data_IF_584331162003
#
_entry.id   IF_584331162003
#
_cell.length_a   1.000
_cell.length_b   1.000
_cell.length_c   1.000
_cell.angle_alpha   90.00
_cell.angle_beta   90.00
_cell.angle_gamma   90.00
#
_symmetry.space_group_name_H-M   'P 1'
#
loop_
_entity.id
_entity.type
_entity.pdbx_description
1 polymer ?
#
# COMPACT_ATOMS: atom_id res chain seq x y z
N UNK A 1 -8.27 12.43 -2.68
CA UNK A 1 -6.29 12.94 -2.44
C UNK A 1 -5.59 12.22 -3.60
N UNK A 2 -4.60 12.49 -3.68
CA UNK A 2 -3.71 12.85 -4.51
C UNK A 2 -3.21 11.20 -4.33
N UNK A 3 -3.00 10.46 -5.25
CA UNK A 3 -2.09 8.98 -5.24
C UNK A 3 -0.98 8.99 -5.20
N UNK A 4 -0.21 9.68 -3.72
CA UNK A 4 1.09 9.68 -3.49
C UNK A 4 1.18 9.35 -1.61
N UNK A 5 2.12 9.48 -1.26
CA UNK A 5 2.49 9.92 0.10
C UNK A 5 2.73 10.93 0.81
N UNK A 6 2.61 11.09 2.07
CA UNK A 6 2.45 12.93 2.69
C UNK A 6 3.60 13.37 2.81
N UNK A 7 5.07 11.93 2.42
CA UNK A 7 6.13 12.42 2.96
C UNK A 7 7.14 12.82 1.76
N UNK A 8 6.24 12.82 0.51
CA UNK A 8 7.23 13.12 -1.04
C UNK A 8 7.41 14.37 -0.93
N UNK A 9 8.76 14.69 -1.44
CA UNK A 9 9.42 15.93 -1.64
C UNK A 9 9.65 16.67 -0.80
N UNK A 10 9.73 16.42 0.17
CA UNK A 10 10.19 16.48 1.65
C UNK A 10 11.71 16.24 2.50
N UNK A 11 12.61 16.87 2.32
CA UNK A 11 13.82 16.48 3.28
C UNK A 11 14.15 17.35 4.56
N UNK A 12 14.36 16.52 5.57
CA UNK A 12 14.45 16.57 6.62
C UNK A 12 15.89 17.08 7.03
N UNK A 13 16.14 18.37 7.64
CA UNK A 13 17.55 18.51 8.41
C UNK A 13 17.96 17.63 9.48
N UNK A 14 19.09 17.78 9.60
CA UNK A 14 20.11 16.54 10.72
C UNK A 14 19.24 17.09 12.32
N UNK A 15 18.86 15.92 12.91
CA UNK A 15 17.76 15.86 13.97
C UNK A 15 16.33 16.53 13.99
N UNK A 16 16.03 16.92 12.71
CA UNK A 16 14.38 17.06 12.74
C UNK A 16 13.70 15.43 12.70
N UNK A 17 12.44 15.76 12.83
CA UNK A 17 11.73 14.51 12.89
C UNK A 17 10.02 15.08 12.23
N UNK A 18 9.59 13.91 11.79
CA UNK A 18 8.40 14.25 11.07
C UNK A 18 7.57 13.28 11.21
N UNK A 19 6.28 13.16 11.55
CA UNK A 19 5.17 12.34 11.35
C UNK A 19 3.97 12.51 10.56
N UNK A 20 3.98 11.85 9.57
CA UNK A 20 2.93 11.72 8.52
C UNK A 20 1.61 10.80 8.77
N UNK A 21 0.74 10.47 8.38
CA UNK A 21 -0.57 9.78 8.21
C UNK A 21 -0.79 9.79 6.97
N UNK A 22 -1.02 8.40 6.43
CA UNK A 22 -1.77 8.23 4.69
C UNK A 22 -3.02 7.25 5.34
N UNK A 23 -3.95 7.71 4.54
CA UNK A 23 -5.27 6.90 4.83
C UNK A 23 -5.62 6.67 2.92
N UNK A 24 -5.80 5.54 3.12
CA UNK A 24 -6.71 5.04 1.87
C UNK A 24 -7.65 4.03 2.15
N UNK A 25 -8.99 4.55 1.49
CA UNK A 25 -10.30 3.62 1.57
C UNK A 25 -10.83 3.65 0.23
N UNK A 26 -10.95 2.18 0.17
CA UNK A 26 -11.56 1.74 -1.41
C UNK A 26 -12.77 1.13 -0.79
N UNK A 27 -14.03 1.28 -1.75
CA UNK A 27 -15.40 0.19 -1.69
C UNK A 27 -15.43 0.03 -2.80
N UNK A 28 -16.04 -1.31 -3.27
CA UNK A 28 -16.29 -1.96 -4.57
C UNK A 28 -17.45 -2.47 -4.24
N UNK A 29 -18.57 -2.36 -5.57
CA UNK A 29 -19.53 -3.39 -5.37
C UNK A 29 -18.92 -4.03 -7.01
N UNK A 30 -19.32 -5.76 -6.40
CA UNK A 30 -18.81 -6.64 -7.33
C UNK A 30 -20.21 -7.14 -7.48
N UNK A 31 -20.45 -7.95 -8.65
CA UNK A 31 -21.32 -8.74 -9.19
C UNK A 31 -20.74 -9.61 -10.48
N UNK A 32 -21.21 -11.04 -10.50
CA UNK A 32 -21.29 -11.80 -11.71
C UNK A 32 -22.20 -12.53 -11.67
N UNK A 33 -22.81 -13.21 -13.17
CA UNK A 33 -23.38 -14.33 -13.45
C UNK A 33 -23.07 -15.45 -13.04
N UNK A 34 -24.09 -16.61 -12.58
CA UNK A 34 -23.80 -17.98 -12.10
C UNK A 34 -22.85 -18.95 -13.16
N UNK A 35 -21.52 -19.19 -12.10
CA UNK A 35 -20.68 -20.48 -12.35
C UNK A 35 -20.82 -21.71 -11.69
N UNK A 36 -21.55 -21.53 -11.72
CA UNK A 36 -21.76 -23.13 -10.94
C UNK A 36 -23.28 -23.88 -11.06
N UNK A 37 -23.39 -25.10 -11.40
CA UNK A 37 -24.65 -25.35 -11.81
C UNK A 37 -25.76 -25.57 -9.90
N UNK A 38 -24.45 -25.84 -8.80
CA UNK A 38 -25.18 -26.07 -7.56
C UNK A 38 -25.57 -24.29 -6.89
N UNK A 39 -25.28 -23.66 -8.13
CA UNK A 39 -25.56 -22.08 -7.42
C UNK A 39 -26.06 -21.77 -8.17
N UNK A 40 -27.23 -21.77 -8.33
CA UNK A 40 -28.60 -21.20 -9.75
C UNK A 40 -29.15 -19.30 -9.35
N UNK A 41 -27.97 -18.65 -9.35
CA UNK A 41 -28.34 -17.87 -8.70
C UNK A 41 -26.89 -16.51 -8.98
N UNK A 42 -27.09 -15.45 -9.46
CA UNK A 42 -26.05 -14.36 -9.62
C UNK A 42 -25.20 -13.71 -8.57
N UNK A 43 -24.14 -13.92 -8.33
CA UNK A 43 -23.06 -13.79 -7.01
C UNK A 43 -23.05 -12.07 -7.05
N UNK A 44 -23.31 -11.44 -6.06
CA UNK A 44 -23.14 -10.39 -5.69
C UNK A 44 -22.63 -9.72 -4.09
N UNK A 45 -21.75 -8.91 -4.08
CA UNK A 45 -21.29 -8.32 -3.21
C UNK A 45 -20.80 -6.93 -2.66
N UNK A 46 -20.00 -6.78 -1.62
CA UNK A 46 -18.68 -5.80 -1.98
C UNK A 46 -17.92 -5.74 -1.37
N UNK A 47 -16.78 -5.00 -1.61
CA UNK A 47 -15.48 -4.98 -0.96
C UNK A 47 -15.28 -3.92 -0.35
N UNK A 48 -14.76 -3.72 1.02
CA UNK A 48 -14.63 -3.01 1.62
C UNK A 48 -12.91 -2.78 2.12
N UNK A 49 -12.08 -1.90 1.75
CA UNK A 49 -10.65 -1.96 2.02
C UNK A 49 -10.27 -0.61 3.10
N UNK A 50 -9.65 -0.79 3.82
CA UNK A 50 -9.08 0.96 4.67
C UNK A 50 -7.89 0.07 5.59
N UNK A 51 -6.92 0.90 4.53
CA UNK A 51 -5.62 1.37 5.01
C UNK A 51 -5.04 2.51 5.58
N UNK A 52 -4.54 2.53 6.75
CA UNK A 52 -3.66 3.44 7.78
C UNK A 52 -1.91 3.17 7.88
N UNK A 53 -1.38 4.21 7.62
CA UNK A 53 0.09 4.17 7.01
C UNK A 53 0.34 5.12 7.88
N UNK A 54 0.87 5.31 9.15
CA UNK A 54 1.91 6.39 9.88
C UNK A 54 2.79 5.87 9.66
N UNK A 55 3.73 6.88 9.55
CA UNK A 55 4.79 6.86 9.18
C UNK A 55 6.45 8.11 9.83
N UNK A 56 7.07 7.37 10.61
CA UNK A 56 8.13 8.23 11.03
C UNK A 56 9.11 8.55 10.52
N UNK A 57 9.43 9.77 10.21
CA UNK A 57 10.88 10.31 9.47
C UNK A 57 11.53 11.04 10.31
N UNK A 58 12.88 10.84 10.05
CA UNK A 58 14.24 11.35 10.68
C UNK A 58 14.89 11.83 9.92
N UNK A 59 15.51 12.82 10.06
CA UNK A 59 16.48 13.63 9.45
C UNK A 59 17.87 13.30 10.24
N UNK A 60 18.80 12.17 9.29
CA UNK A 60 20.14 12.04 10.02
C UNK A 60 20.86 12.78 9.93
N UNK A 61 21.18 13.44 8.95
CA UNK A 61 21.86 14.96 8.25
C UNK A 61 21.14 15.09 7.07
N UNK A 62 21.93 16.57 6.68
CA UNK A 62 20.86 17.49 5.88
C UNK A 62 21.14 16.95 4.46
N UNK A 63 21.29 15.65 4.29
CA UNK A 63 21.27 14.71 2.81
C UNK A 63 20.09 13.71 3.34
N UNK A 64 20.52 12.68 4.59
CA UNK A 64 20.14 11.42 4.46
C UNK A 64 18.78 11.47 5.46
N UNK A 65 17.64 10.93 5.19
CA UNK A 65 16.74 10.89 5.82
C UNK A 65 16.40 9.04 6.23
N UNK A 66 15.88 8.75 6.99
CA UNK A 66 14.74 7.48 7.32
C UNK A 66 13.85 7.36 7.88
N UNK A 67 12.87 6.33 7.82
CA UNK A 67 11.59 6.74 7.59
C UNK A 67 10.91 5.44 7.84
N UNK A 68 10.28 4.76 8.76
CA UNK A 68 9.79 3.98 9.51
C UNK A 68 7.94 3.90 8.93
N UNK A 69 7.68 3.10 8.23
CA UNK A 69 6.16 2.99 8.36
C UNK A 69 5.42 1.80 9.00
N UNK A 70 4.41 1.74 9.25
CA UNK A 70 3.48 0.69 9.72
C UNK A 70 2.33 0.34 9.12
N UNK A 71 2.05 -0.37 8.29
CA UNK A 71 0.86 -0.41 6.95
C UNK A 71 -0.23 -0.87 8.94
N UNK A 72 -1.50 -0.46 8.88
CA UNK A 72 -2.89 -0.74 9.47
C UNK A 72 -4.25 -1.30 8.63
N UNK A 73 -4.40 -2.39 8.62
CA UNK A 73 -5.58 -2.39 7.79
C UNK A 73 -6.98 -2.84 8.01
N UNK A 74 -7.83 -2.91 7.56
CA UNK A 74 -9.20 -3.61 7.58
C UNK A 74 -9.92 -4.14 5.64
N UNK A 75 -9.74 -5.23 5.49
CA UNK A 75 -10.43 -5.75 4.48
C UNK A 75 -11.33 -6.54 4.70
N UNK A 76 -12.50 -5.73 4.21
CA UNK A 76 -13.83 -7.14 4.59
C UNK A 76 -14.58 -7.18 3.20
N UNK A 77 -15.27 -8.27 2.88
CA UNK A 77 -16.03 -8.80 1.71
C UNK A 77 -16.87 -9.25 2.31
N UNK A 78 -18.42 -8.68 2.01
CA UNK A 78 -19.98 -8.56 1.59
C UNK A 78 -20.33 -9.67 0.88
N UNK A 79 -21.19 -10.94 1.50
CA UNK A 79 -21.96 -11.23 0.74
C UNK A 79 -23.46 -11.28 0.61
N UNK A 80 -24.58 -10.83 -0.36
CA UNK A 80 -25.73 -10.53 -0.34
C UNK A 80 -26.83 -11.37 -0.73
N UNK A 81 -26.00 -12.54 -1.11
CA UNK A 81 -27.45 -13.66 -1.73
C UNK A 81 -27.59 -14.07 -0.68
N UNK A 82 -29.27 -14.38 -0.20
CA UNK A 82 -29.88 -15.49 0.65
C UNK A 82 -29.99 -16.70 0.39
N UNK A 83 -28.34 -17.40 -0.14
CA UNK A 83 -28.05 -18.58 -0.07
C UNK A 83 -26.74 -18.58 -0.14
N UNK A 84 -26.26 -19.86 0.16
CA UNK A 84 -24.97 -20.58 1.02
C UNK A 84 -24.20 -20.62 -0.67
N UNK A 85 -22.60 -20.04 -0.78
CA UNK A 85 -21.88 -20.15 -1.84
C UNK A 85 -20.60 -21.15 -0.99
N UNK A 86 -19.90 -21.70 -2.19
CA UNK A 86 -18.86 -22.23 -1.66
C UNK A 86 -17.59 -21.24 -2.40
N UNK A 87 -18.04 -20.60 -2.98
CA UNK A 87 -17.03 -19.79 -3.37
C UNK A 87 -16.81 -18.33 -3.09
N UNK A 88 -18.26 -17.92 -2.23
CA UNK A 88 -18.27 -16.70 -1.69
C UNK A 88 -18.65 -16.49 -0.26
N UNK A 89 -19.00 -15.91 0.55
CA UNK A 89 -19.09 -15.62 2.34
C UNK A 89 -19.08 -13.93 2.39
N UNK A 90 -19.48 -13.74 3.25
CA UNK A 90 -19.37 -12.44 4.36
C UNK A 90 -18.17 -12.82 4.71
N UNK A 91 -16.90 -12.04 5.05
CA UNK A 91 -15.85 -12.34 5.84
C UNK A 91 -14.46 -10.65 5.70
N UNK A 92 -14.12 -10.93 6.79
CA UNK A 92 -12.91 -10.07 7.10
C UNK A 92 -11.69 -9.98 7.40
N UNK A 93 -10.52 -9.53 6.92
CA UNK A 93 -9.01 -9.94 7.07
C UNK A 93 -8.40 -9.87 8.94
N UNK A 94 -9.84 -9.51 9.93
CA UNK A 94 -9.40 -9.56 11.29
C UNK A 94 -9.41 -11.05 12.22
N UNK A 95 -10.26 -11.47 11.51
CA UNK A 95 -10.57 -13.00 11.76
C UNK A 95 -9.77 -14.28 11.39
N UNK A 96 -9.43 -15.25 11.82
CA UNK A 96 -8.30 -16.22 11.29
C UNK A 96 -9.78 -17.30 10.27
N UNK A 97 -9.16 -18.10 9.54
CA UNK A 97 -9.67 -18.79 8.18
C UNK A 97 -8.29 -19.86 8.33
N UNK A 98 -8.95 -20.90 7.55
CA UNK A 98 -8.55 -22.03 7.30
C UNK A 98 -6.81 -21.71 6.75
N UNK A 99 -6.62 -20.98 5.48
CA UNK A 99 -5.83 -20.36 4.88
C UNK A 99 -5.60 -18.81 5.27
N UNK A 100 -5.90 -18.26 6.83
CA UNK A 100 -5.54 -17.41 6.66
C UNK A 100 -4.68 -16.91 7.86
N UNK A 101 -4.32 -16.20 8.53
CA UNK A 101 -4.10 -15.90 9.82
C UNK A 101 -4.59 -14.19 10.13
N UNK A 102 -5.40 -14.55 10.82
CA UNK A 102 -6.28 -12.46 10.32
C UNK A 102 -5.62 -12.09 11.63
N UNK A 103 -6.12 -10.61 11.35
CA UNK A 103 -5.54 -9.41 12.44
C UNK A 103 -5.54 -8.24 11.58
N UNK A 104 -4.99 -6.85 11.77
CA UNK A 104 -5.01 -5.32 11.37
C UNK A 104 -3.24 -5.02 11.16
N UNK A 105 -2.57 -6.05 11.61
CA UNK A 105 -1.18 -5.45 10.69
C UNK A 105 -1.12 -5.80 9.74
N UNK A 106 -0.71 -5.36 9.04
CA UNK A 106 0.19 -5.04 7.49
C UNK A 106 1.52 -4.87 7.87
N UNK A 107 2.27 -4.78 6.20
CA UNK A 107 3.88 -4.72 6.37
C UNK A 107 4.34 -3.46 6.92
N UNK A 108 5.24 -3.91 7.57
CA UNK A 108 6.46 -2.68 7.74
C UNK A 108 7.24 -2.41 6.93
N UNK A 109 7.46 -0.77 6.93
CA UNK A 109 8.53 -0.37 5.49
C UNK A 109 9.50 0.59 6.30
N UNK A 110 10.60 0.44 5.62
CA UNK A 110 12.08 1.01 6.47
C UNK A 110 12.21 1.61 4.64
N UNK A 111 12.40 2.71 4.61
CA UNK A 111 12.69 3.76 3.43
C UNK A 111 13.90 4.31 3.94
N UNK A 112 15.38 4.20 3.10
CA UNK A 112 16.56 5.40 3.19
C UNK A 112 16.41 6.44 1.78
N UNK A 113 16.10 7.60 2.49
CA UNK A 113 16.20 8.65 1.14
C UNK A 113 17.60 9.83 1.43
N UNK A 114 18.49 9.88 0.30
CA UNK A 114 19.74 10.54 0.30
C UNK A 114 18.72 11.66 -0.43
N UNK A 115 19.23 12.92 -0.63
CA UNK A 115 19.34 14.38 -1.15
C UNK A 115 20.09 14.29 -1.52
N UNK A 116 19.90 14.52 -3.11
CA UNK A 116 21.36 14.87 -4.35
C UNK A 116 21.41 16.28 -4.16
N UNK A 117 20.19 17.04 -4.55
CA UNK A 117 19.85 18.60 -4.68
C UNK A 117 18.83 18.97 -3.55
N UNK A 118 19.42 19.85 -3.15
CA UNK A 118 19.00 20.65 -2.00
C UNK A 118 18.98 21.88 -2.22
N UNK A 119 17.98 22.88 -2.53
CA UNK A 119 17.87 24.45 -2.63
C UNK A 119 17.01 24.97 -1.30
N UNK A 120 17.28 23.72 -0.02
CA UNK A 120 16.83 24.61 1.31
C UNK A 120 15.87 25.38 1.28
N UNK A 121 15.03 26.06 2.16
CA UNK A 121 14.60 26.74 1.96
C UNK A 121 13.80 27.71 0.89
N UNK A 122 15.21 28.06 0.04
CA UNK A 122 15.08 28.94 -1.09
C UNK A 122 14.40 28.09 -2.48
N UNK A 123 13.85 28.84 -3.33
CA UNK A 123 13.54 28.17 -4.62
C UNK A 123 14.58 27.10 -5.47
N UNK A 124 13.97 26.59 -5.84
CA UNK A 124 14.80 25.40 -6.49
C UNK A 124 14.51 24.14 -6.60
N UNK A 125 15.33 23.42 -7.32
CA UNK A 125 15.10 22.13 -7.68
C UNK A 125 15.00 21.14 -6.46
N UNK A 126 14.76 20.34 -6.17
CA UNK A 126 15.37 19.07 -5.02
C UNK A 126 14.98 17.78 -5.99
N UNK A 127 16.01 17.28 -5.37
CA UNK A 127 16.49 15.39 -6.49
C UNK A 127 16.59 14.58 -5.01
N UNK A 128 15.51 13.65 -4.68
CA UNK A 128 16.24 12.47 -3.97
C UNK A 128 16.01 10.77 -4.97
N UNK A 129 16.74 10.20 -4.22
CA UNK A 129 16.82 8.73 -4.68
C UNK A 129 16.12 8.42 -3.26
N UNK A 130 15.64 6.78 -3.04
CA UNK A 130 15.37 6.57 -2.11
C UNK A 130 15.48 4.57 -2.19
N UNK A 131 16.12 3.89 -1.50
CA UNK A 131 16.02 2.87 -1.22
C UNK A 131 14.85 2.24 0.02
N UNK A 132 14.84 1.33 -0.32
CA UNK A 132 14.19 0.55 1.23
C UNK A 132 13.85 -0.81 1.22
N UNK A 133 13.18 -1.49 2.11
CA UNK A 133 12.81 -2.68 3.04
C UNK A 133 11.46 -2.66 3.00
N UNK A 134 10.77 -3.64 2.52
CA UNK A 134 8.94 -4.13 3.37
C UNK A 134 9.61 -5.48 3.68
N UNK A 135 9.15 -5.65 5.25
CA UNK A 135 8.78 -6.64 6.01
C UNK A 135 7.48 -7.20 6.11
N UNK A 136 6.82 -8.25 5.84
CA UNK A 136 5.59 -8.38 6.08
C UNK A 136 5.19 -9.08 7.52
N UNK A 137 4.09 -8.85 7.63
CA UNK A 137 3.37 -9.02 8.80
C UNK A 137 3.54 -10.77 8.83
N UNK A 138 2.89 -11.00 9.86
CA UNK A 138 1.81 -12.59 9.85
C UNK A 138 0.48 -13.02 9.23
N UNK A 139 0.21 -11.58 9.49
CA UNK A 139 -1.50 -11.69 8.83
C UNK A 139 -1.50 -11.65 7.41
N UNK A 140 -0.95 -13.16 6.81
CA UNK A 140 -1.38 -13.56 5.42
C UNK A 140 -2.18 -14.65 5.21
N UNK A 141 -2.25 -14.97 4.13
CA UNK A 141 -2.57 -16.34 3.63
C UNK A 141 -1.37 -17.23 3.54
N UNK A 142 -2.03 -18.46 4.07
CA UNK A 142 -1.22 -19.93 4.27
C UNK A 142 -1.27 -20.83 3.57
N UNK A 143 -2.05 -20.74 2.90
CA UNK A 143 -1.72 -21.76 0.91
C UNK A 143 -2.49 -21.52 0.50
N UNK A 144 -2.29 -21.31 -1.02
CA UNK A 144 -2.56 -21.27 -2.10
C UNK A 144 -4.28 -20.99 -2.17
N UNK A 145 -4.84 -20.00 -2.51
CA UNK A 145 -6.24 -20.00 -2.91
C UNK A 145 -6.81 -20.29 -3.99
N UNK A 146 -6.15 -20.49 -5.03
CA UNK A 146 -6.50 -20.51 -6.21
C UNK A 146 -6.36 -22.04 -6.17
N UNK A 147 -6.01 -23.46 -5.60
CA UNK A 147 -6.54 -24.39 -5.48
C UNK A 147 -5.70 -25.16 -7.11
N UNK A 148 -4.52 -25.11 -7.16
CA UNK A 148 -4.42 -25.17 -8.75
C UNK A 148 -4.80 -26.89 -9.17
N UNK A 149 -4.58 -27.54 -8.44
CA UNK A 149 -4.90 -29.42 -8.04
C UNK A 149 -6.35 -29.07 -7.53
N UNK A 150 -7.11 -29.66 -8.78
CA UNK A 150 -8.30 -29.37 -8.71
C UNK A 150 -9.49 -30.98 -8.20
N UNK A 151 -8.06 -31.31 -6.86
CA UNK A 151 -8.70 -32.44 -6.67
C UNK A 151 -10.08 -32.47 -5.75
N UNK A 152 -9.77 -31.26 -4.46
CA UNK A 152 -10.63 -31.01 -3.61
C UNK A 152 -10.85 -29.56 -3.26
N UNK A 153 -11.39 -28.63 -3.67
CA UNK A 153 -11.83 -27.31 -3.52
C UNK A 153 -12.60 -27.03 -2.23
N UNK A 154 -11.27 -26.78 -0.75
CA UNK A 154 -11.68 -26.44 0.61
C UNK A 154 -11.98 -25.03 0.96
N UNK A 155 -12.87 -24.61 1.64
CA UNK A 155 -13.32 -23.24 1.85
C UNK A 155 -11.65 -22.68 2.25
N UNK A 156 -11.62 -21.40 1.69
CA UNK A 156 -10.62 -20.73 1.54
C UNK A 156 -10.77 -19.19 1.21
N UNK A 157 -10.00 -18.33 1.69
CA UNK A 157 -9.95 -17.17 1.93
C UNK A 157 -8.92 -16.04 0.73
N UNK A 158 -9.76 -15.34 -0.04
CA UNK A 158 -8.50 -14.81 -1.47
C UNK A 158 -7.83 -13.36 -1.10
N UNK A 159 -7.75 -13.05 0.42
CA UNK A 159 -7.31 -12.09 0.56
C UNK A 159 -6.68 -12.04 2.40
N UNK A 160 -5.40 -11.11 2.30
CA UNK A 160 -5.25 -11.08 3.53
C UNK A 160 -4.56 -9.32 3.45
N UNK A 161 -4.15 -9.19 5.23
CA UNK A 161 -3.80 -7.63 4.69
C UNK A 161 -2.17 -7.75 4.42
N UNK A 162 -1.47 -8.37 4.50
CA UNK A 162 0.16 -8.14 3.98
C UNK A 162 0.01 -10.00 3.25
N UNK A 163 0.62 -9.73 2.10
CA UNK A 163 1.22 -11.02 1.12
C UNK A 163 2.15 -11.30 1.58
N UNK A 164 2.83 -11.26 2.93
CA UNK A 164 3.78 -12.65 3.61
C UNK A 164 5.42 -12.55 2.95
N UNK A 165 5.71 -11.53 1.83
CA UNK A 165 6.90 -11.75 1.17
C UNK A 165 7.68 -10.02 1.71
N UNK A 166 8.97 -10.45 1.82
CA UNK A 166 9.88 -9.61 1.60
C UNK A 166 10.38 -8.57 0.34
N UNK A 167 9.84 -6.89 0.06
CA UNK A 167 9.98 -6.90 -1.07
C UNK A 167 11.09 -5.42 -1.13
N UNK A 168 12.01 -5.35 -1.94
CA UNK A 168 12.41 -4.02 -2.21
C UNK A 168 12.24 -2.89 -2.52
N UNK A 169 12.04 -1.42 -2.19
CA UNK A 169 12.10 -0.27 -2.30
C UNK A 169 13.11 0.73 -3.23
N UNK A 170 12.31 0.93 -4.42
CA UNK A 170 13.36 1.99 -5.40
C UNK A 170 12.15 2.97 -5.62
N UNK A 171 13.05 4.30 -5.26
CA UNK A 171 12.46 5.72 -5.75
C UNK A 171 13.00 6.95 -6.17
N UNK A 172 12.83 7.88 -7.31
CA UNK A 172 13.09 8.83 -7.65
C UNK A 172 12.18 9.65 -7.23
N UNK A 173 12.29 10.77 -7.04
CA UNK A 173 11.29 12.34 -6.75
C UNK A 173 12.43 13.22 -7.15
N UNK A 174 11.42 13.91 -8.11
CA UNK A 174 12.11 15.14 -8.50
C UNK A 174 10.52 16.67 -7.97
N UNK A 175 11.34 17.30 -7.39
CA UNK A 175 10.32 18.77 -7.41
C UNK A 175 10.99 20.36 -7.54
N UNK A 176 9.94 20.79 -7.50
CA UNK A 176 10.51 22.21 -7.80
C UNK A 176 9.50 23.17 -6.91
N UNK A 177 10.31 24.30 -5.81
CA UNK A 177 9.94 24.92 -4.79
C UNK A 177 10.17 26.06 -5.81
N UNK A 178 8.62 27.15 -5.81
CA UNK A 178 8.84 28.86 -6.01
C UNK A 178 7.81 29.42 -5.53
N UNK A 179 8.14 30.85 -5.56
CA UNK A 179 7.45 32.18 -5.20
C UNK A 179 5.95 31.98 -6.07
N UNK A 180 6.06 31.90 -7.21
CA UNK A 180 4.68 31.97 -7.89
C UNK A 180 4.50 30.66 -8.02
N UNK A 181 2.55 30.15 -8.03
CA UNK A 181 1.60 29.07 -8.47
C UNK A 181 2.46 28.33 -9.29
N UNK A 182 1.88 27.32 -9.32
CA UNK A 182 2.23 26.44 -8.55
C UNK A 182 3.05 26.66 -7.80
N UNK A 183 2.99 26.69 -5.85
CA UNK A 183 4.56 27.13 -5.43
C UNK A 183 5.29 25.74 -4.86
N UNK A 184 5.10 24.56 -5.39
CA UNK A 184 5.50 23.29 -5.07
C UNK A 184 4.88 22.54 -5.95
N UNK A 185 6.06 21.79 -7.13
CA UNK A 185 5.32 20.40 -7.97
C UNK A 185 6.40 19.42 -8.29
N UNK A 186 6.24 18.49 -8.77
CA UNK A 186 6.99 16.98 -9.02
C UNK A 186 6.57 15.91 -9.55
N UNK A 187 6.79 15.31 -9.73
CA UNK A 187 7.20 13.84 -9.90
C UNK A 187 8.03 12.84 -8.89
N UNK A 188 7.42 11.81 -8.84
CA UNK A 188 7.58 10.50 -7.66
C UNK A 188 7.48 9.34 -9.09
N UNK A 189 8.58 8.66 -9.02
CA UNK A 189 8.71 7.73 -9.72
C UNK A 189 8.88 6.68 -8.48
N UNK A 190 8.19 5.69 -8.16
CA UNK A 190 8.35 4.14 -7.36
C UNK A 190 8.60 2.69 -7.80
N UNK A 191 9.52 1.90 -7.50
CA UNK A 191 8.92 0.57 -7.65
C UNK A 191 9.29 -0.59 -6.51
N UNK A 192 8.11 -1.18 -6.62
CA UNK A 192 8.22 -2.12 -5.26
C UNK A 192 8.60 -3.83 -6.24
N UNK A 193 9.50 -4.33 -5.54
CA UNK A 193 9.79 -5.64 -6.09
C UNK A 193 10.02 -6.69 -4.85
N UNK A 194 9.13 -8.01 -5.26
CA UNK A 194 9.31 -8.77 -4.50
C UNK A 194 11.24 -9.64 -4.46
N UNK A 195 11.15 -9.56 -2.89
CA UNK A 195 12.09 -10.50 -3.22
C UNK A 195 12.79 -11.81 -3.28
N UNK A 196 11.55 -12.31 -2.48
CA UNK A 196 11.22 -13.72 -2.75
C UNK A 196 10.16 -14.00 -2.78
N UNK A 197 9.63 -15.63 -2.79
CA UNK A 197 8.42 -16.06 -3.19
C UNK A 197 8.19 -16.37 -1.26
N UNK A 198 7.43 -16.26 -0.88
CA UNK A 198 6.85 -16.28 0.26
C UNK A 198 6.88 -17.97 0.85
N UNK A 199 6.79 -18.52 1.99
CA UNK A 199 6.94 -19.78 2.85
C UNK A 199 5.46 -20.62 1.96
N UNK A 200 4.21 -20.26 1.65
CA UNK A 200 2.95 -20.45 1.35
C UNK A 200 3.66 -20.81 -0.14
N UNK A 201 4.63 -20.45 -1.07
CA UNK A 201 4.70 -20.63 -2.31
C UNK A 201 4.43 -19.08 -3.46
N UNK A 202 3.44 -17.75 -2.19
CA UNK A 202 2.96 -16.59 -3.19
C UNK A 202 4.16 -15.67 -3.73
N UNK A 203 4.49 -15.49 -4.74
CA UNK A 203 5.26 -14.57 -5.21
C UNK A 203 4.47 -13.45 -4.96
N UNK A 204 4.40 -12.23 -4.40
CA UNK A 204 4.28 -10.81 -4.69
C UNK A 204 4.18 -10.38 -5.94
N UNK A 205 3.20 -9.29 -6.39
CA UNK A 205 2.68 -8.72 -7.42
C UNK A 205 3.95 -7.55 -7.64
N UNK A 206 4.65 -7.40 -8.73
CA UNK A 206 5.53 -5.95 -8.58
C UNK A 206 4.72 -4.60 -8.82
N UNK A 207 4.80 -3.88 -8.27
CA UNK A 207 4.03 -2.50 -7.85
C UNK A 207 5.54 -1.76 -8.54
N UNK A 208 4.79 -0.71 -9.61
CA UNK A 208 4.80 0.56 -10.13
C UNK A 208 4.01 1.92 -9.83
N UNK A 209 4.53 2.89 -9.37
CA UNK A 209 4.39 3.93 -9.39
C UNK A 209 4.21 5.06 -9.73
N UNK A 210 3.50 6.26 -10.68
CA UNK A 210 4.11 7.18 -11.28
C UNK A 210 3.13 8.45 -10.71
N UNK A 211 3.60 9.03 -9.53
CA UNK A 211 2.56 10.54 -9.25
C UNK A 211 3.18 12.00 -9.40
N UNK A 212 2.15 12.69 -9.95
CA UNK A 212 2.53 13.48 -9.75
C UNK A 212 1.33 14.97 -9.10
N UNK A 213 2.68 15.47 -8.49
CA UNK A 213 2.10 16.46 -7.17
C UNK A 213 2.26 17.68 -7.64
N UNK A 214 1.42 18.70 -7.17
CA UNK A 214 0.91 20.30 -7.37
C UNK A 214 0.39 20.73 -6.55
N UNK A 215 1.03 21.71 -5.99
CA UNK A 215 0.34 22.86 -4.34
C UNK A 215 0.78 24.23 -5.19
N UNK A 216 -0.35 24.88 -4.36
CA UNK A 216 -0.93 26.11 -4.98
C UNK A 216 -1.64 26.81 -3.49
N UNK A 217 -1.01 28.11 -3.48
CA UNK A 217 -1.26 29.01 -2.42
C UNK A 217 -2.42 30.01 -2.76
N UNK A 218 -3.07 30.33 -2.00
CA UNK A 218 -3.65 31.75 -2.33
C UNK A 218 -3.05 32.51 -2.24
N UNK A 219 -3.08 33.28 -3.26
CA UNK A 219 -2.44 34.72 -3.57
C UNK A 219 -3.12 35.81 -3.21
N UNK A 220 -3.58 36.22 -1.44
CA UNK A 220 -3.99 37.32 -1.39
C UNK A 220 -3.43 38.68 -2.51
N UNK A 221 -4.41 39.27 -3.59
CA UNK A 221 -4.04 40.04 -4.50
C UNK A 221 -4.50 41.72 -3.80
#
# INVERSE_FOLDING_TARGET
MPVGSSDQGIGLWGGQVMLTIDKMSAYFDWEHDQIDENEPFDHKGDLVSLNVSPTLSIGLNDYWMLSLTQQLGYRGMGWYVNADSKHHRTENSTTDFLNAIGGVLGDTHFKLRYLLLNTGSMEGYRFFLGLGLIKPSKNTLTSDPFFLDESEVEDHRHFSISEGSQKSIYEIQIFKKQIKNPIFYGITLKTILPLETNEYGFKPSKYYEFAFTMLSSKINS
#
